data_IF_731175692034
#
_entry.id   IF_731175692034
#
_cell.length_a   1.000
_cell.length_b   1.000
_cell.length_c   1.000
_cell.angle_alpha   90.00
_cell.angle_beta   90.00
_cell.angle_gamma   90.00
#
_symmetry.space_group_name_H-M   'P 1'
#
loop_
_entity.id
_entity.type
_entity.pdbx_description
1 polymer ?
#
# COMPACT_ATOMS: atom_id res chain seq x y z
N UNK A 1 -2.66 0.32 18.07
CA UNK A 1 -1.23 0.12 16.77
C UNK A 1 -0.62 -1.29 16.99
N UNK A 2 -1.17 -2.41 16.38
CA UNK A 2 -0.32 -3.24 16.28
C UNK A 2 0.94 -3.55 15.34
N UNK A 3 2.13 -3.69 15.51
CA UNK A 3 3.27 -3.54 14.83
C UNK A 3 3.25 -4.81 13.71
N UNK A 4 2.91 -4.96 12.60
CA UNK A 4 3.21 -5.81 12.11
C UNK A 4 4.48 -6.29 11.61
N UNK A 5 4.85 -7.36 12.57
CA UNK A 5 5.88 -7.66 12.21
C UNK A 5 6.45 -8.69 11.01
N UNK A 6 7.29 -8.36 10.21
CA UNK A 6 7.58 -8.73 8.83
C UNK A 6 8.51 -10.04 8.96
N UNK A 7 8.59 -11.25 8.60
CA UNK A 7 9.64 -12.52 8.90
C UNK A 7 10.25 -12.55 8.03
N UNK A 8 11.11 -12.82 7.61
CA UNK A 8 12.15 -13.53 6.27
C UNK A 8 11.73 -14.95 6.34
N UNK A 9 11.19 -15.44 5.22
CA UNK A 9 11.24 -16.93 5.13
C UNK A 9 12.53 -17.24 4.87
N UNK A 10 13.21 -16.85 3.96
CA UNK A 10 15.11 -17.12 3.31
C UNK A 10 16.20 -17.03 4.67
N UNK A 11 15.97 -16.60 5.97
CA UNK A 11 16.73 -16.43 6.68
C UNK A 11 17.68 -15.27 6.64
N UNK A 12 18.42 -15.25 5.28
CA UNK A 12 19.18 -14.17 4.71
C UNK A 12 18.35 -12.50 4.70
N UNK A 13 18.54 -11.68 5.37
CA UNK A 13 17.87 -10.49 5.72
C UNK A 13 18.77 -9.79 4.90
N UNK A 14 18.11 -9.16 3.57
CA UNK A 14 18.67 -8.53 3.07
C UNK A 14 17.94 -6.53 3.98
N UNK A 15 19.23 -5.66 3.91
CA UNK A 15 18.78 -4.65 4.35
C UNK A 15 17.17 -4.20 4.55
N UNK A 16 17.27 -3.98 6.02
CA UNK A 16 15.77 -3.73 6.52
C UNK A 16 14.85 -3.20 5.06
N UNK A 17 14.11 -3.71 4.78
CA UNK A 17 12.99 -3.15 3.62
C UNK A 17 12.08 -2.34 4.68
N UNK A 18 12.02 -1.10 3.96
CA UNK A 18 11.15 -0.17 4.47
C UNK A 18 10.25 -0.54 4.01
N UNK A 19 9.04 -0.86 4.74
CA UNK A 19 7.80 -1.36 4.81
C UNK A 19 7.08 -0.20 4.48
N UNK A 20 7.43 0.97 5.40
CA UNK A 20 6.63 2.45 4.95
C UNK A 20 6.21 2.42 3.89
N UNK A 21 5.12 2.72 3.16
CA UNK A 21 4.35 2.88 2.27
C UNK A 21 4.25 4.12 1.90
N UNK A 22 5.40 5.13 2.68
CA UNK A 22 5.14 6.82 2.50
C UNK A 22 4.97 7.76 1.33
N UNK A 23 5.24 6.63 0.28
CA UNK A 23 5.03 7.26 -1.32
C UNK A 23 3.85 7.46 -1.58
N UNK A 24 2.69 6.83 -0.89
CA UNK A 24 1.54 6.70 -1.32
C UNK A 24 0.79 7.58 -0.78
N UNK A 25 -0.21 8.47 -1.24
CA UNK A 25 -1.40 9.36 -1.26
C UNK A 25 -1.63 9.56 0.37
N UNK A 26 -1.71 10.57 1.22
CA UNK A 26 -2.54 10.42 2.79
C UNK A 26 -3.60 9.68 2.57
N UNK A 27 -3.23 8.82 3.12
CA UNK A 27 -4.75 8.14 3.75
C UNK A 27 -4.87 8.13 4.94
N UNK A 28 -6.00 8.29 5.95
CA UNK A 28 -6.37 7.91 7.13
C UNK A 28 -6.42 6.10 7.40
N UNK A 29 -6.83 5.53 6.07
CA UNK A 29 -6.38 4.19 6.69
C UNK A 29 -5.74 3.66 5.43
N UNK A 30 -5.26 2.53 5.14
CA UNK A 30 -4.47 1.69 3.69
C UNK A 30 -4.87 0.15 4.28
N UNK A 31 -5.47 -0.11 3.53
CA UNK A 31 -5.45 -1.66 3.56
C UNK A 31 -5.39 -2.46 1.87
N UNK A 32 -4.41 -3.46 2.11
CA UNK A 32 -3.81 -3.63 1.16
C UNK A 32 -4.83 -4.86 0.42
N UNK A 33 -5.17 -5.10 -0.35
CA UNK A 33 -6.16 -6.15 -0.69
C UNK A 33 -5.77 -7.00 -1.82
N UNK A 34 -4.58 -6.85 -2.69
CA UNK A 34 -4.28 -8.03 -3.33
C UNK A 34 -2.59 -7.80 -4.38
N UNK A 35 -1.96 -8.53 -4.59
CA UNK A 35 -0.29 -8.26 -5.07
C UNK A 35 -0.45 -9.45 -6.42
N UNK A 36 -0.19 -8.74 -7.46
CA UNK A 36 0.48 -9.66 -8.48
C UNK A 36 1.53 -9.30 -9.20
N UNK A 37 2.91 -9.44 -9.36
CA UNK A 37 3.51 -9.05 -10.51
C UNK A 37 4.56 -7.91 -9.67
N UNK A 38 4.25 -7.94 -8.50
CA UNK A 38 5.31 -7.03 -7.60
C UNK A 38 4.54 -6.06 -7.81
N UNK A 39 3.37 -5.67 -8.02
CA UNK A 39 2.38 -4.62 -7.91
C UNK A 39 1.48 -4.69 -6.45
N UNK A 40 1.29 -3.84 -5.97
CA UNK A 40 -0.18 -3.99 -5.01
C UNK A 40 -1.41 -3.11 -4.92
N UNK A 41 -1.98 -3.70 -5.10
CA UNK A 41 -3.59 -3.05 -5.00
C UNK A 41 -4.28 -2.83 -3.75
N UNK A 42 -4.36 -1.79 -3.41
CA UNK A 42 -4.26 -0.96 -2.07
C UNK A 42 -5.80 -0.04 -2.02
N UNK A 43 -6.44 -0.02 -1.00
CA UNK A 43 -7.87 1.08 -0.48
C UNK A 43 -7.37 1.86 0.32
N UNK A 44 -7.70 3.33 -0.23
CA UNK A 44 -7.16 4.29 0.56
C UNK A 44 -8.78 5.26 1.17
N UNK A 45 -8.83 5.05 2.21
CA UNK A 45 -9.72 6.22 3.15
C UNK A 45 -9.12 7.33 3.63
N UNK A 46 -10.19 8.29 2.79
CA UNK A 46 -10.23 9.82 2.99
C UNK A 46 -11.05 10.33 4.15
N UNK A 47 -10.28 10.44 4.89
CA UNK A 47 -10.67 11.37 6.17
C UNK A 47 -11.93 12.71 5.92
N UNK A 48 -11.88 13.42 4.91
CA UNK A 48 -12.59 14.45 4.95
C UNK A 48 -14.51 14.22 4.58
N UNK A 49 -14.50 13.10 4.12
CA UNK A 49 -16.15 12.34 3.81
C UNK A 49 -16.52 10.94 4.05
N UNK A 50 -15.65 10.19 4.71
CA UNK A 50 -15.68 8.84 5.20
C UNK A 50 -16.65 8.08 3.88
N UNK A 51 -17.26 8.48 2.95
CA UNK A 51 -17.70 7.82 1.77
C UNK A 51 -16.79 7.72 0.29
N UNK A 52 -15.69 8.83 0.30
CA UNK A 52 -14.69 8.57 -0.87
C UNK A 52 -13.73 7.45 -0.35
N UNK A 53 -13.59 6.40 -0.97
CA UNK A 53 -12.73 5.52 -1.29
C UNK A 53 -11.53 5.35 -2.99
N UNK A 54 -10.49 5.60 -2.26
CA UNK A 54 -10.02 5.30 -3.80
C UNK A 54 -9.56 3.87 -3.96
N UNK A 55 -8.95 3.42 -4.95
CA UNK A 55 -8.29 2.17 -4.95
C UNK A 55 -7.13 2.86 -6.05
N UNK A 56 -5.86 2.09 -5.07
CA UNK A 56 -4.57 2.69 -5.89
C UNK A 56 -3.34 1.47 -5.98
N UNK A 57 -3.25 1.57 -7.38
CA UNK A 57 -2.24 0.21 -7.57
C UNK A 57 -0.76 0.93 -7.38
N UNK A 58 0.12 0.44 -6.60
CA UNK A 58 1.35 1.15 -6.56
C UNK A 58 2.59 -0.34 -6.65
N UNK A 59 3.67 0.22 -6.76
CA UNK A 59 4.90 -0.81 -7.24
C UNK A 59 6.05 -0.23 -5.92
N UNK A 60 5.84 -0.62 -4.93
CA UNK A 60 6.98 -0.15 -3.85
C UNK A 60 8.27 -0.62 -4.59
N UNK A 61 8.84 -1.30 -5.46
CA UNK A 61 10.30 -1.12 -5.81
C UNK A 61 10.78 0.18 -6.66
N UNK A 62 9.96 0.82 -7.29
CA UNK A 62 9.46 1.68 -7.60
C UNK A 62 9.23 3.50 -7.18
N UNK A 63 8.87 3.50 -5.98
CA UNK A 63 8.14 4.29 -5.31
C UNK A 63 6.81 4.79 -6.06
N UNK A 64 5.92 4.27 -7.15
CA UNK A 64 5.27 4.47 -8.19
C UNK A 64 4.24 4.36 -7.34
N UNK A 65 3.18 4.87 -7.99
CA UNK A 65 1.57 4.60 -7.85
C UNK A 65 0.41 5.47 -8.63
N UNK A 66 -0.90 4.85 -8.81
CA UNK A 66 -2.16 5.45 -9.56
C UNK A 66 -3.02 5.06 -9.12
N UNK A 67 -4.44 5.96 -9.12
CA UNK A 67 -5.40 5.75 -9.16
C UNK A 67 -6.16 5.12 -9.98
N UNK A 68 -6.67 3.87 -8.99
CA UNK A 68 -7.58 2.90 -10.69
C UNK A 68 -8.65 3.96 -10.70
N UNK A 69 -9.28 4.07 -12.10
CA UNK A 69 -10.55 5.50 -12.35
C UNK A 69 -12.13 4.54 -11.89
N UNK A 70 -12.73 5.46 -11.23
CA UNK A 70 -13.97 4.55 -10.81
C UNK A 70 -14.90 4.76 -11.85
N UNK A 71 -15.29 3.52 -11.87
CA UNK A 71 -16.67 3.22 -12.92
C UNK A 71 -17.29 4.62 -13.01
N UNK A 72 -18.04 5.12 -14.51
CA UNK A 72 -18.84 5.61 -14.31
C UNK A 72 -20.33 5.21 -14.67
#
# INVERSE_FOLDING_TARGET
>A
QGSRRYQSVSGNWCPRINASLSFLPKCERLDIMDCCNGLLLCRCWKSSDGKMMDYVVCNPATEKWVVVPGTN
#
